data_IF_391643647234
#
_entry.id   IF_391643647234
#
_cell.length_a   1.000
_cell.length_b   1.000
_cell.length_c   1.000
_cell.angle_alpha   90.00
_cell.angle_beta   90.00
_cell.angle_gamma   90.00
#
_symmetry.space_group_name_H-M   'P 1'
#
loop_
_entity.id
_entity.type
_entity.pdbx_description
1 polymer ?
#
# COMPACT_ATOMS: atom_id res chain seq x y z
N UNK A 1 -4.66 -4.20 7.22
CA UNK A 1 -4.11 -2.86 7.12
C UNK A 1 -4.26 -2.06 5.46
N UNK A 2 -5.27 -1.71 5.54
CA UNK A 2 -5.56 -1.16 4.09
C UNK A 2 -4.56 -0.01 3.86
N UNK A 3 -3.60 0.19 2.45
CA UNK A 3 -2.76 0.90 2.18
C UNK A 3 -3.43 1.38 1.13
N UNK A 4 -3.52 3.00 0.88
CA UNK A 4 -4.14 3.66 -0.51
C UNK A 4 -2.90 4.28 -0.44
N UNK A 5 -2.13 4.58 -1.25
CA UNK A 5 -0.75 5.16 -1.79
C UNK A 5 -1.19 6.27 -2.83
N UNK A 6 -1.83 7.69 -2.38
CA UNK A 6 -1.79 8.79 -3.47
C UNK A 6 -0.53 9.49 -3.49
N UNK A 7 0.04 9.43 -4.61
CA UNK A 7 0.92 10.67 -5.23
C UNK A 7 -0.10 11.84 -5.56
N UNK A 8 0.52 12.95 -4.97
CA UNK A 8 -0.11 14.32 -5.58
C UNK A 8 1.20 15.16 -5.26
N UNK A 9 1.70 16.38 -6.45
CA UNK A 9 2.29 17.09 -6.98
C UNK A 9 2.75 17.76 -5.76
N UNK A 10 2.20 17.86 -4.40
CA UNK A 10 2.98 17.91 -3.30
C UNK A 10 3.10 16.90 -2.00
N UNK A 11 3.74 15.97 -2.72
CA UNK A 11 4.13 14.91 -1.97
C UNK A 11 3.49 13.22 -1.77
N UNK A 12 4.07 12.21 -1.70
CA UNK A 12 3.42 11.04 -1.07
C UNK A 12 2.70 11.28 0.00
N UNK A 13 1.13 10.45 -0.37
CA UNK A 13 -0.07 10.46 0.76
C UNK A 13 -0.77 8.98 0.91
N UNK A 14 -0.22 8.66 2.11
CA UNK A 14 -0.96 7.35 2.54
C UNK A 14 -2.03 7.26 3.35
N UNK A 15 -2.80 6.25 2.75
CA UNK A 15 -4.08 6.45 3.52
C UNK A 15 -4.38 5.16 4.27
N UNK A 16 -4.41 5.11 5.54
CA UNK A 16 -4.12 3.43 6.24
C UNK A 16 -4.45 3.77 7.48
N UNK A 17 -4.74 2.44 7.88
CA UNK A 17 -5.13 2.23 9.37
C UNK A 17 -4.00 1.85 10.11
N UNK A 18 -3.75 2.92 10.97
CA UNK A 18 -3.05 2.50 12.95
C UNK A 18 -1.72 2.76 12.93
N UNK A 19 -0.87 3.67 12.19
CA UNK A 19 0.32 3.84 12.66
C UNK A 19 0.53 5.12 11.83
N UNK A 20 1.50 6.05 12.35
CA UNK A 20 2.19 6.95 11.66
C UNK A 20 3.73 6.36 10.92
N UNK A 21 3.32 7.28 9.65
CA UNK A 21 4.57 6.65 9.00
C UNK A 21 5.49 8.22 8.72
N UNK A 22 5.44 9.29 9.27
CA UNK A 22 6.23 10.32 9.41
C UNK A 22 7.58 10.10 9.38
N UNK A 23 8.25 9.18 10.08
CA UNK A 23 9.67 9.33 9.90
C UNK A 23 9.92 8.76 8.01
N UNK A 24 8.87 8.32 6.98
CA UNK A 24 9.28 8.39 5.95
C UNK A 24 8.59 9.37 4.97
N UNK A 25 8.13 10.16 5.69
CA UNK A 25 7.68 11.67 5.00
C UNK A 25 6.38 11.32 4.73
N UNK A 26 6.14 10.34 5.12
CA UNK A 26 4.38 9.56 4.74
C UNK A 26 3.84 10.39 5.40
N UNK A 27 3.01 11.16 5.39
CA UNK A 27 1.30 10.91 5.67
C UNK A 27 0.23 10.13 6.13
N UNK A 28 0.32 9.55 7.16
CA UNK A 28 -0.75 8.86 7.08
C UNK A 28 -2.07 8.92 8.03
N UNK A 29 -3.44 9.04 7.29
CA UNK A 29 -4.76 9.45 7.55
C UNK A 29 -5.83 7.83 7.45
N UNK A 30 -6.83 8.16 8.31
CA UNK A 30 -8.02 7.65 7.63
C UNK A 30 -8.67 7.54 6.83
N UNK A 31 -9.61 6.96 5.93
CA UNK A 31 -10.18 7.24 4.90
C UNK A 31 -11.30 8.01 5.09
N UNK A 32 -11.81 8.93 5.23
CA UNK A 32 -12.87 9.82 5.48
C UNK A 32 -13.29 10.88 3.95
N UNK A 33 -14.23 11.33 4.20
CA UNK A 33 -14.67 11.98 2.91
C UNK A 33 -14.13 12.75 2.49
N UNK A 34 -13.37 13.81 3.36
CA UNK A 34 -12.60 14.58 2.88
C UNK A 34 -11.63 14.39 1.93
N UNK A 35 -10.63 13.18 2.08
CA UNK A 35 -9.61 13.00 1.59
C UNK A 35 -10.47 12.37 -0.05
N UNK A 36 -11.44 12.07 -0.19
CA UNK A 36 -12.06 11.30 -1.27
C UNK A 36 -12.61 13.15 -2.25
N UNK A 37 -12.41 13.86 -1.81
CA UNK A 37 -12.16 15.12 -2.09
C UNK A 37 -11.17 15.31 -3.40
N UNK A 38 -9.69 14.63 -2.94
CA UNK A 38 -8.69 15.20 -3.59
C UNK A 38 -8.51 14.23 -4.82
N UNK A 39 -8.10 14.42 -5.91
CA UNK A 39 -8.03 13.98 -7.28
C UNK A 39 -6.63 13.52 -7.43
N UNK A 40 -5.65 12.53 -6.82
CA UNK A 40 -4.71 12.26 -7.08
C UNK A 40 -4.41 11.80 -8.53
N UNK A 41 -3.11 11.84 -8.57
CA UNK A 41 -2.22 11.60 -9.86
C UNK A 41 -2.36 9.78 -10.26
N UNK A 42 -2.05 9.61 -8.84
CA UNK A 42 -1.66 7.55 -8.99
C UNK A 42 -2.49 7.19 -7.67
N UNK A 43 -2.78 6.31 -7.99
CA UNK A 43 -3.35 5.58 -6.80
C UNK A 43 -2.76 4.24 -6.86
N UNK A 44 -1.89 3.42 -5.74
CA UNK A 44 -1.71 2.77 -5.69
C UNK A 44 -2.71 1.66 -4.32
N UNK A 45 -3.48 0.92 -4.69
CA UNK A 45 -4.11 -0.13 -3.88
C UNK A 45 -3.30 -1.03 -3.09
N UNK A 46 -3.34 -1.64 -1.88
CA UNK A 46 -2.24 -2.38 -1.63
C UNK A 46 -3.10 -2.90 -0.22
N UNK A 47 -4.53 -3.06 -0.51
CA UNK A 47 -5.59 -3.45 0.59
C UNK A 47 -6.21 -5.06 0.15
N UNK A 48 -6.32 -5.46 -0.91
CA UNK A 48 -6.88 -6.42 -1.92
C UNK A 48 -8.25 -6.98 -1.54
N UNK A 49 -9.13 -5.53 -1.06
CA UNK A 49 -11.02 -5.56 -0.69
C UNK A 49 -11.31 -5.30 -1.26
N UNK A 50 -12.49 -5.61 -2.45
CA UNK A 50 -13.46 -4.40 -3.09
C UNK A 50 -13.92 -3.11 -2.42
N UNK A 51 -13.51 -3.47 -1.09
CA UNK A 51 -13.78 -1.56 -0.32
C UNK A 51 -12.45 -1.04 -0.93
N UNK A 52 -11.17 -1.39 -0.87
CA UNK A 52 -10.38 -1.00 -0.94
C UNK A 52 -10.08 -0.30 -2.59
N UNK A 53 -10.73 -0.76 -3.29
CA UNK A 53 -10.32 -0.86 -5.15
C UNK A 53 -11.58 0.68 -4.99
N UNK A 54 -12.59 0.60 -4.56
CA UNK A 54 -13.81 1.67 -4.37
C UNK A 54 -13.45 2.72 -4.04
N UNK A 55 -12.57 2.48 -3.42
CA UNK A 55 -11.96 4.06 -2.18
C UNK A 55 -10.98 4.49 -2.98
N UNK A 56 -9.85 3.81 -3.51
CA UNK A 56 -9.07 4.10 -4.25
C UNK A 56 -9.33 4.74 -5.80
N UNK A 57 -10.31 4.14 -6.54
CA UNK A 57 -11.10 4.59 -7.69
C UNK A 57 -11.27 6.05 -7.31
N UNK A 58 -12.31 6.31 -6.19
CA UNK A 58 -12.85 7.56 -5.58
C UNK A 58 -11.53 8.82 -5.56
N UNK A 59 -10.40 8.45 -4.98
CA UNK A 59 -9.35 9.11 -5.26
C UNK A 59 -8.63 9.48 -5.86
N UNK A 60 -8.99 9.37 -7.58
CA UNK A 60 -8.18 9.53 -8.66
C UNK A 60 -9.11 10.45 -9.31
N UNK A 61 -8.40 11.85 -9.61
CA UNK A 61 -8.84 12.60 -10.82
C UNK A 61 -9.15 11.69 -12.09
N UNK A 62 -9.75 12.47 -13.01
CA UNK A 62 -9.99 11.93 -14.39
C UNK A 62 -8.44 11.98 -14.75
N UNK A 63 -8.57 10.66 -15.63
CA UNK A 63 -7.30 10.80 -16.42
C UNK A 63 -6.05 10.24 -15.59
N UNK A 64 -6.36 10.20 -14.30
CA UNK A 64 -5.53 9.29 -13.24
C UNK A 64 -5.17 7.83 -13.37
N UNK A 65 -3.80 7.36 -12.91
CA UNK A 65 -3.76 5.92 -12.81
C UNK A 65 -3.98 5.00 -11.47
N UNK A 66 -4.32 3.96 -11.56
CA UNK A 66 -4.87 3.38 -10.55
C UNK A 66 -4.21 1.72 -10.74
N UNK A 67 -2.97 1.96 -9.81
CA UNK A 67 -2.40 0.72 -9.76
C UNK A 67 -2.34 -0.49 -8.65
N UNK A 68 -2.87 -1.23 -9.06
CA UNK A 68 -3.32 -2.91 -8.61
C UNK A 68 -2.05 -3.42 -7.82
N UNK A 69 -1.60 -3.35 -6.70
CA UNK A 69 -0.13 -4.01 -6.07
C UNK A 69 -0.90 -4.98 -5.18
N UNK A 70 -2.05 -5.47 -4.58
CA UNK A 70 -2.64 -6.59 -4.26
C UNK A 70 -3.12 -7.49 -5.14
N UNK A 71 -3.35 -9.31 -4.63
CA UNK A 71 -3.99 -10.09 -5.00
C UNK A 71 -5.47 -9.80 -4.23
N UNK A 72 -6.55 -9.82 -4.97
CA UNK A 72 -8.00 -9.92 -4.80
C UNK A 72 -8.28 -11.30 -4.11
N UNK A 73 -8.50 -11.54 -3.15
CA UNK A 73 -9.00 -13.02 -2.76
C UNK A 73 -10.38 -13.48 -2.65
N UNK A 74 -11.04 -12.49 -2.62
CA UNK A 74 -13.16 -12.26 -3.21
C UNK A 74 -12.78 -11.81 -4.95
N UNK A 75 -14.14 -11.79 -5.55
CA UNK A 75 -14.04 -11.62 -6.69
C UNK A 75 -14.66 -10.40 -6.83
N UNK A 76 -14.28 -9.24 -7.68
CA UNK A 76 -14.51 -8.06 -7.52
C UNK A 76 -15.63 -7.51 -8.90
N UNK A 77 -16.47 -6.35 -7.94
CA UNK A 77 -17.45 -5.82 -8.75
C UNK A 77 -16.88 -4.38 -9.37
N UNK A 78 -17.20 -4.28 -10.55
CA UNK A 78 -16.30 -2.84 -11.11
C UNK A 78 -17.24 -2.01 -12.02
N UNK A 79 -17.49 -0.58 -11.50
CA UNK A 79 -17.98 0.06 -12.53
C UNK A 79 -17.01 0.91 -13.61
N UNK A 80 -17.07 -0.43 -14.92
CA UNK A 80 -16.15 -0.04 -15.81
C UNK A 80 -16.87 1.41 -16.75
N UNK A 81 -18.01 1.36 -16.45
CA UNK A 81 -18.92 2.89 -16.91
C UNK A 81 -17.63 4.33 -16.62
N UNK A 82 -17.71 4.46 -15.21
CA UNK A 82 -16.70 4.95 -14.28
C UNK A 82 -15.49 5.32 -14.74
N UNK A 83 -15.04 4.07 -15.09
CA UNK A 83 -13.73 4.11 -15.41
C UNK A 83 -13.28 4.79 -17.03
N UNK A 84 -14.39 4.45 -17.62
CA UNK A 84 -13.99 4.95 -19.08
C UNK A 84 -14.16 6.49 -19.32
N UNK A 85 -15.71 7.35 -18.66
CA UNK A 85 -15.68 8.17 -18.59
C UNK A 85 -14.61 8.98 -18.36
N UNK A 86 -14.03 8.50 -16.82
CA UNK A 86 -12.76 9.31 -16.09
C UNK A 86 -11.55 8.98 -17.02
N UNK A 87 -11.51 8.14 -17.63
CA UNK A 87 -10.52 8.05 -18.43
C UNK A 87 -9.45 7.36 -17.92
N UNK A 88 -9.45 6.68 -16.74
CA UNK A 88 -8.43 5.90 -16.09
C UNK A 88 -7.77 4.93 -16.49
N UNK A 89 -6.37 4.94 -16.03
CA UNK A 89 -5.41 4.22 -16.20
C UNK A 89 -5.48 2.60 -15.27
N UNK A 90 -5.51 1.74 -16.14
CA UNK A 90 -5.78 0.32 -14.56
C UNK A 90 -4.42 -0.20 -15.35
N UNK A 91 -3.58 -0.73 -14.23
CA UNK A 91 -2.05 -1.15 -13.88
C UNK A 91 -2.01 -2.21 -13.16
N UNK A 92 -1.55 -3.25 -13.38
CA UNK A 92 -1.53 -4.62 -12.38
C UNK A 92 0.56 -4.04 -12.13
N UNK A 93 0.40 -4.77 -10.94
CA UNK A 93 1.88 -4.54 -10.48
C UNK A 93 2.08 -5.70 -9.60
N UNK A 94 2.92 -6.50 -9.48
CA UNK A 94 3.39 -7.97 -9.34
C UNK A 94 5.17 -7.77 -8.87
N UNK A 95 5.95 -8.34 -8.95
CA UNK A 95 6.88 -7.81 -8.40
C UNK A 95 8.24 -7.47 -8.93
N UNK A 96 8.49 -6.31 -8.65
CA UNK A 96 9.22 -5.12 -9.06
C UNK A 96 10.67 -5.62 -8.93
N UNK A 97 11.52 -4.90 -10.17
CA UNK A 97 12.77 -5.47 -10.29
C UNK A 97 13.80 -5.76 -8.97
N UNK A 98 14.93 -6.36 -8.60
CA UNK A 98 15.67 -6.54 -7.12
C UNK A 98 17.15 -5.67 -7.67
N UNK A 99 17.09 -5.58 -8.38
CA UNK A 99 18.66 -4.50 -8.53
C UNK A 99 18.25 -2.64 -8.29
N UNK A 100 17.74 -2.62 -9.32
CA UNK A 100 16.86 -1.33 -8.73
C UNK A 100 16.62 -0.78 -7.53
N UNK A 101 16.00 -2.05 -6.35
CA UNK A 101 15.49 -1.94 -5.32
C UNK A 101 16.70 -1.75 -3.84
N UNK A 102 17.54 -2.96 -4.54
CA UNK A 102 18.94 -3.22 -3.76
C UNK A 102 20.39 -2.00 -4.03
N UNK A 103 19.94 -1.17 -5.14
CA UNK A 103 20.67 0.03 -5.31
C UNK A 103 20.21 1.01 -4.42
N UNK A 104 19.09 1.39 -4.01
CA UNK A 104 18.08 2.08 -3.42
C UNK A 104 18.58 1.71 -2.18
N UNK A 105 18.37 0.25 -1.54
CA UNK A 105 18.75 0.32 -0.02
C UNK A 105 20.31 0.57 -0.02
N UNK A 106 21.29 0.10 -0.58
CA UNK A 106 22.75 0.34 -0.66
C UNK A 106 22.99 2.15 -0.90
N UNK A 107 22.08 2.85 -1.28
CA UNK A 107 22.27 4.00 -1.18
C UNK A 107 21.80 4.63 0.10
N UNK A 108 21.01 4.55 1.15
CA UNK A 108 20.27 4.41 2.39
C UNK A 108 18.98 5.47 1.53
N UNK A 109 18.78 5.39 0.67
CA UNK A 109 17.29 5.66 -0.15
C UNK A 109 16.44 5.38 0.59
N UNK A 110 16.40 3.73 0.71
CA UNK A 110 15.20 3.03 0.86
C UNK A 110 15.65 2.28 2.19
N UNK A 111 15.62 2.40 3.58
CA UNK A 111 15.60 2.11 4.86
C UNK A 111 14.55 1.00 5.29
N UNK A 112 14.76 -0.22 5.02
CA UNK A 112 13.29 -1.39 5.44
C UNK A 112 13.91 -1.73 6.97
N UNK A 113 14.47 -1.58 7.43
CA UNK A 113 14.61 -2.15 8.98
C UNK A 113 13.61 -1.52 10.15
N UNK A 114 13.20 -0.34 9.51
CA UNK A 114 12.02 0.25 10.30
C UNK A 114 10.77 -0.88 9.74
N UNK A 115 10.57 -1.23 9.10
CA UNK A 115 9.76 -2.31 8.83
C UNK A 115 9.31 -3.55 10.16
N UNK A 116 10.97 -3.89 10.20
CA UNK A 116 10.90 -4.79 11.39
C UNK A 116 9.95 -4.93 12.51
N UNK A 117 9.07 -5.72 13.05
CA UNK A 117 8.78 -5.72 14.20
C UNK A 117 9.27 -6.56 14.93
N UNK A 118 9.59 -7.72 14.75
CA UNK A 118 10.55 -8.66 15.66
C UNK A 118 11.17 -9.82 14.92
N UNK A 119 12.02 -9.92 15.67
CA UNK A 119 13.05 -11.04 14.88
C UNK A 119 12.95 -12.24 16.08
N UNK A 120 12.28 -13.72 15.54
CA UNK A 120 12.81 -15.02 16.28
C UNK A 120 13.50 -15.95 15.60
N UNK A 121 13.95 -17.13 16.18
CA UNK A 121 15.00 -17.89 15.98
C UNK A 121 14.15 -19.27 14.88
N UNK A 122 14.52 -19.76 13.86
CA UNK A 122 13.87 -21.05 13.48
C UNK A 122 13.06 -21.51 14.49
N UNK A 123 13.50 -22.45 15.63
CA UNK A 123 13.07 -23.04 16.47
C UNK A 123 11.68 -22.33 17.11
N UNK A 124 11.34 -20.74 16.86
CA UNK A 124 10.39 -20.37 17.22
C UNK A 124 9.25 -20.12 16.31
N UNK A 125 9.30 -20.96 14.88
CA UNK A 125 8.20 -20.39 13.82
C UNK A 125 6.77 -20.17 14.62
N UNK A 126 6.48 -21.55 14.98
CA UNK A 126 4.84 -20.92 15.69
C UNK A 126 4.35 -19.95 16.34
N UNK A 127 5.18 -19.22 17.24
CA UNK A 127 4.86 -17.48 17.92
C UNK A 127 5.45 -17.01 17.37
N UNK A 128 6.46 -16.61 16.26
CA UNK A 128 6.40 -16.13 15.14
C UNK A 128 5.35 -15.38 14.38
N UNK A 129 4.80 -16.73 13.69
CA UNK A 129 3.26 -16.93 12.82
C UNK A 129 2.34 -15.91 13.58
N UNK A 130 2.05 -16.76 14.72
CA UNK A 130 0.99 -15.94 15.87
C UNK A 130 1.50 -14.04 16.11
N UNK A 131 2.57 -13.85 16.25
CA UNK A 131 2.87 -12.82 15.95
C UNK A 131 2.70 -11.81 14.60
N UNK A 132 3.26 -12.67 13.67
CA UNK A 132 2.63 -11.88 12.85
C UNK A 132 1.48 -11.73 12.07
N UNK A 133 0.54 -12.34 12.66
CA UNK A 133 -1.30 -12.22 12.41
C UNK A 133 -1.89 -11.16 13.29
N UNK A 134 -1.22 -10.57 14.37
CA UNK A 134 -1.54 -9.59 15.54
C UNK A 134 -1.52 -8.03 14.81
N UNK A 135 -2.34 -7.32 15.02
CA UNK A 135 -2.73 -6.37 14.28
C UNK A 135 -0.97 -5.24 15.07
N UNK A 136 -1.23 -4.30 14.26
CA UNK A 136 -0.06 -3.55 14.24
C UNK A 136 1.32 -3.94 14.18
N UNK A 137 1.66 -4.97 13.42
CA UNK A 137 3.29 -5.66 13.58
C UNK A 137 2.97 -5.80 11.89
N UNK A 138 4.18 -5.70 11.78
CA UNK A 138 4.60 -5.37 10.10
C UNK A 138 5.36 -6.53 9.42
N UNK A 139 6.69 -6.75 9.58
CA UNK A 139 7.40 -7.77 9.50
C UNK A 139 8.04 -8.39 10.21
N UNK A 140 7.83 -9.29 10.56
CA UNK A 140 8.26 -10.34 11.60
C UNK A 140 9.65 -11.39 10.74
N UNK A 141 10.52 -11.79 11.11
CA UNK A 141 11.86 -12.18 10.75
C UNK A 141 12.27 -13.70 10.97
N UNK A 142 12.07 -14.73 10.15
CA UNK A 142 13.27 -15.85 10.87
C UNK A 142 14.81 -15.91 10.73
N UNK A 143 14.95 -16.11 11.84
CA UNK A 143 16.90 -16.22 12.29
C UNK A 143 16.85 -17.59 11.79
N UNK A 144 18.37 -18.20 10.97
CA UNK A 144 18.37 -19.33 11.18
C UNK A 144 18.92 -19.68 12.69
#
# INVERSE_FOLDING_TARGET
MIVLVSLIASGPRFVGWGRSWEGWGVRACLADESLLAHGADVVVECTGSPQGFASARRLLRPRGALVLKSTYHDALSVDMSGLVVDEITLLGSRCGPFAPALRLMASGLVGPRTLISETFTLDQSEPAFARAASPGVLKVLLAP
#
